data_IF_099926832412
#
_entry.id   IF_099926832412
#
_cell.length_a   1.000
_cell.length_b   1.000
_cell.length_c   1.000
_cell.angle_alpha   90.00
_cell.angle_beta   90.00
_cell.angle_gamma   90.00
#
_symmetry.space_group_name_H-M   'P 1'
#
loop_
_entity.id
_entity.type
_entity.pdbx_description
1 polymer ?
#
# COMPACT_ATOMS: atom_id res chain seq x y z
N UNK A 1 -36.16 8.03 -1.84
CA UNK A 1 -34.71 8.48 -2.18
C UNK A 1 -33.25 8.53 -0.76
N UNK A 2 -33.84 8.98 0.61
CA UNK A 2 -33.03 8.71 1.73
C UNK A 2 -32.60 7.27 1.26
N UNK A 3 -32.86 6.51 1.42
CA UNK A 3 -32.89 4.67 1.70
C UNK A 3 -31.56 4.56 0.36
N UNK A 4 -32.07 4.73 -1.00
CA UNK A 4 -30.88 4.50 -1.86
C UNK A 4 -29.47 5.76 -1.70
N UNK A 5 -29.60 6.70 -1.27
CA UNK A 5 -28.23 7.05 -0.58
C UNK A 5 -27.21 6.55 0.10
N UNK A 6 -28.21 5.90 0.93
CA UNK A 6 -27.67 4.66 2.32
C UNK A 6 -26.75 3.73 1.81
N UNK A 7 -27.34 3.05 0.70
CA UNK A 7 -27.42 1.83 0.08
C UNK A 7 -25.69 2.22 -0.91
N UNK A 8 -25.69 3.61 -1.62
CA UNK A 8 -24.73 3.80 -1.98
C UNK A 8 -23.31 3.93 -1.32
N UNK A 9 -23.90 4.57 -0.27
CA UNK A 9 -22.78 5.02 0.73
C UNK A 9 -22.17 3.62 1.21
N UNK A 10 -23.02 3.10 1.53
CA UNK A 10 -22.30 1.30 2.08
C UNK A 10 -21.67 1.04 0.78
N UNK A 11 -22.08 0.75 -0.11
CA UNK A 11 -21.58 -0.02 -1.25
C UNK A 11 -20.18 0.51 -1.47
N UNK A 12 -20.29 1.73 -2.09
CA UNK A 12 -18.74 2.53 -1.43
C UNK A 12 -17.72 2.17 -0.89
N UNK A 13 -18.43 2.04 0.62
CA UNK A 13 -17.43 1.69 1.55
C UNK A 13 -16.77 0.39 1.29
N UNK A 14 -17.73 -0.94 0.84
CA UNK A 14 -17.56 -2.04 0.71
C UNK A 14 -16.48 -1.72 -0.39
N UNK A 15 -16.73 -1.60 -1.17
CA UNK A 15 -15.70 -1.77 -2.57
C UNK A 15 -14.30 -1.56 -2.03
N UNK A 16 -14.15 0.13 -1.00
CA UNK A 16 -13.34 0.29 -0.87
C UNK A 16 -12.54 -0.33 -0.02
N UNK A 17 -12.86 -1.27 1.09
CA UNK A 17 -12.30 -2.54 1.75
C UNK A 17 -11.94 -4.30 0.81
N UNK A 18 -12.49 -3.81 -0.58
CA UNK A 18 -11.85 -5.14 -1.01
C UNK A 18 -11.29 -4.72 -1.87
N UNK A 19 -11.09 -3.35 -2.37
CA UNK A 19 -9.98 -2.72 -3.17
C UNK A 19 -8.29 -2.86 -3.08
N UNK A 20 -8.19 -3.22 -1.25
CA UNK A 20 -6.75 -3.56 -0.38
C UNK A 20 -5.73 -4.23 -0.96
N UNK A 21 -6.50 -5.07 -2.58
CA UNK A 21 -5.35 -6.27 -2.91
C UNK A 21 -3.96 -5.28 -3.57
N UNK A 22 -3.42 -4.74 -2.89
CA UNK A 22 -2.26 -4.57 -2.96
C UNK A 22 -1.36 -3.32 -4.36
N UNK A 23 -2.52 -2.48 -4.81
CA UNK A 23 -1.49 -1.46 -5.58
C UNK A 23 -0.24 -0.50 -5.34
N UNK A 24 0.90 -1.89 -4.88
CA UNK A 24 2.03 -1.61 -4.94
C UNK A 24 3.44 -2.60 -5.08
N UNK A 25 4.27 -2.14 -5.65
CA UNK A 25 4.67 -2.74 -6.74
C UNK A 25 6.06 -2.78 -5.77
N UNK A 26 6.51 -4.65 -5.69
CA UNK A 26 7.98 -4.68 -5.09
C UNK A 26 8.55 -5.29 -6.27
N UNK A 27 9.93 -5.29 -6.09
CA UNK A 27 11.31 -5.79 -7.39
C UNK A 27 12.24 -6.58 -6.16
N UNK A 28 13.20 -7.27 -6.46
CA UNK A 28 14.49 -7.55 -6.12
C UNK A 28 15.83 -6.79 -6.34
N UNK A 29 16.33 -6.62 -5.65
CA UNK A 29 17.27 -5.79 -6.23
C UNK A 29 18.77 -6.22 -5.54
N UNK A 30 19.35 -7.53 -5.99
CA UNK A 30 20.70 -8.47 -5.35
C UNK A 30 20.07 -8.93 -4.00
N UNK A 31 20.61 -9.02 -2.83
CA UNK A 31 19.98 -9.22 -1.49
C UNK A 31 18.99 -8.48 -0.63
N UNK A 32 18.19 -7.51 -1.50
CA UNK A 32 17.54 -7.01 -1.31
C UNK A 32 16.30 -6.69 -2.01
N UNK A 33 15.17 -6.18 -1.19
CA UNK A 33 13.51 -6.37 -2.08
C UNK A 33 13.16 -4.72 -1.90
N UNK A 34 12.76 -3.91 -2.62
CA UNK A 34 12.17 -2.57 -2.83
C UNK A 34 10.71 -2.85 -3.08
N UNK A 35 10.22 -2.34 -1.62
CA UNK A 35 8.45 -2.01 -1.72
C UNK A 35 8.03 -1.01 -2.02
N UNK A 36 7.15 -0.04 -3.17
CA UNK A 36 6.42 0.58 -2.80
C UNK A 36 4.99 0.42 -2.80
N UNK A 37 4.77 1.20 -1.61
CA UNK A 37 3.46 1.33 -1.00
C UNK A 37 2.54 2.42 -0.89
N UNK A 38 1.48 2.41 -2.06
CA UNK A 38 0.51 3.86 -1.78
C UNK A 38 0.21 4.00 0.37
N UNK A 39 0.73 5.10 0.13
CA UNK A 39 0.10 5.56 1.61
C UNK A 39 -1.20 5.61 1.48
N UNK A 40 -1.94 5.65 3.17
CA UNK A 40 -3.23 5.86 3.35
C UNK A 40 -3.83 7.03 3.29
N UNK A 41 -2.90 7.65 3.40
CA UNK A 41 -3.30 9.77 3.20
C UNK A 41 -3.31 9.71 2.00
N UNK A 42 -4.12 10.85 1.32
CA UNK A 42 -4.81 11.66 0.29
C UNK A 42 -4.95 10.19 -0.88
N UNK A 43 -5.53 9.61 -0.34
CA UNK A 43 -5.89 7.89 -1.38
C UNK A 43 -4.96 7.35 -2.15
N UNK A 44 -3.59 7.42 -1.57
CA UNK A 44 -2.47 6.99 -2.15
C UNK A 44 -2.00 7.94 -3.47
N UNK A 45 -2.06 9.20 -3.49
CA UNK A 45 -1.18 10.26 -3.56
C UNK A 45 -0.25 9.88 -3.69
N UNK A 46 0.24 9.63 -2.18
CA UNK A 46 2.05 9.44 -1.92
C UNK A 46 2.07 8.13 -1.75
N UNK A 47 3.29 7.94 -2.84
CA UNK A 47 4.15 6.46 -2.88
C UNK A 47 5.24 6.69 -1.77
N UNK A 48 5.69 5.44 -0.70
CA UNK A 48 6.14 5.43 -0.01
C UNK A 48 7.12 4.13 -0.92
N UNK A 49 8.43 4.02 -0.53
CA UNK A 49 9.38 2.97 -0.84
C UNK A 49 10.07 3.29 -0.11
N UNK A 50 10.12 1.39 0.48
CA UNK A 50 11.00 0.48 1.30
C UNK A 50 11.84 -0.13 0.53
N UNK A 51 13.41 -0.03 1.38
CA UNK A 51 14.04 -0.77 0.96
C UNK A 51 13.97 -1.74 2.13
N UNK A 52 14.10 -3.13 1.61
CA UNK A 52 14.10 -4.19 2.91
C UNK A 52 14.71 -5.40 2.55
N UNK A 53 15.86 -5.95 3.43
CA UNK A 53 16.35 -7.61 3.69
C UNK A 53 15.98 -8.61 3.55
N UNK A 54 15.78 -9.42 2.01
CA UNK A 54 15.43 -10.72 2.44
C UNK A 54 16.31 -11.62 3.59
N UNK A 55 15.30 -12.50 4.22
CA UNK A 55 15.92 -14.00 5.04
C UNK A 55 15.04 -14.79 4.61
N UNK A 56 15.72 -15.39 5.42
CA UNK A 56 14.56 -17.37 5.18
C UNK A 56 13.23 -16.98 6.17
N UNK A 57 12.99 -16.19 6.70
CA UNK A 57 11.58 -15.61 7.49
C UNK A 57 10.94 -15.07 6.54
N UNK A 58 11.71 -14.41 5.82
CA UNK A 58 11.00 -13.11 4.73
C UNK A 58 11.35 -11.88 4.19
N UNK A 59 10.86 -11.00 4.07
CA UNK A 59 11.47 -9.55 3.87
C UNK A 59 11.79 -8.97 5.38
N UNK A 60 12.50 -8.45 5.79
CA UNK A 60 12.93 -8.07 7.08
C UNK A 60 13.66 -6.67 7.06
N UNK A 61 13.42 -5.57 8.27
CA UNK A 61 14.58 -4.47 8.47
C UNK A 61 13.92 -3.55 7.04
N UNK A 62 12.67 -3.26 7.08
CA UNK A 62 12.32 -2.10 5.78
C UNK A 62 12.75 -0.39 6.25
N UNK A 63 13.61 0.41 5.89
CA UNK A 63 14.05 1.57 5.82
C UNK A 63 12.60 2.40 4.80
N UNK A 64 12.45 3.22 5.12
CA UNK A 64 11.57 4.28 4.53
C UNK A 64 12.52 4.77 3.32
N UNK A 65 12.91 4.60 2.03
CA UNK A 65 13.75 5.53 1.48
C UNK A 65 13.23 7.30 1.43
N UNK A 66 12.36 7.80 1.79
CA UNK A 66 11.93 9.34 1.91
C UNK A 66 12.93 9.82 2.51
N UNK A 67 13.15 9.13 3.93
CA UNK A 67 14.85 10.16 4.52
C UNK A 67 15.57 9.83 4.20
N UNK A 68 15.80 12.01 3.48
CA UNK A 68 16.25 12.27 2.14
C UNK A 68 17.94 12.04 2.30
N UNK A 69 18.97 12.55 1.62
CA UNK A 69 19.08 12.86 -0.02
C UNK A 69 19.56 12.37 -0.57
#
# INVERSE_FOLDING_TARGET
>A
MKNVFKGLLVAAAVASSLGGCAYGGMTTAGDKVVIARNDTFLFGALRKVFVCKVSDAGVTGCVDSAEKP
#
